data_IF_661855901675
#
_entry.id   IF_661855901675
#
_cell.length_a   1.000
_cell.length_b   1.000
_cell.length_c   1.000
_cell.angle_alpha   90.00
_cell.angle_beta   90.00
_cell.angle_gamma   90.00
#
_symmetry.space_group_name_H-M   'P 1'
#
loop_
_entity.id
_entity.type
_entity.pdbx_description
1 polymer ?
#
# COMPACT_ATOMS: atom_id res chain seq x y z
N UNK A 1 27.68 -33.93 -37.48
CA UNK A 1 26.96 -32.33 -37.38
C UNK A 1 25.77 -32.36 -36.43
N UNK A 2 26.28 -31.71 -35.15
CA UNK A 2 25.37 -31.35 -33.88
C UNK A 2 24.05 -30.40 -34.12
N UNK A 3 23.40 -30.74 -33.34
CA UNK A 3 22.03 -29.46 -33.34
C UNK A 3 22.10 -29.35 -32.02
N UNK A 4 22.48 -27.99 -32.12
CA UNK A 4 22.26 -27.33 -30.36
C UNK A 4 21.08 -26.89 -30.29
N UNK A 5 20.29 -27.25 -29.30
CA UNK A 5 18.61 -26.38 -28.57
C UNK A 5 19.31 -26.54 -27.10
N UNK A 6 19.51 -24.95 -27.45
CA UNK A 6 19.70 -23.98 -25.87
C UNK A 6 18.16 -24.03 -24.70
N UNK A 7 18.01 -24.80 -24.21
CA UNK A 7 17.14 -24.94 -23.13
C UNK A 7 17.29 -23.73 -22.09
N UNK A 8 16.56 -22.55 -21.87
CA UNK A 8 17.08 -21.51 -20.61
C UNK A 8 16.37 -21.88 -19.51
N UNK A 9 17.24 -21.94 -18.79
CA UNK A 9 17.08 -22.50 -17.19
C UNK A 9 16.30 -21.14 -16.43
N UNK A 10 15.23 -21.47 -16.33
CA UNK A 10 14.64 -20.67 -15.23
C UNK A 10 14.71 -21.05 -13.25
N UNK A 11 15.68 -20.03 -13.14
CA UNK A 11 15.84 -20.42 -11.54
C UNK A 11 15.30 -20.41 -10.80
N UNK A 12 15.02 -21.28 -9.90
CA UNK A 12 13.92 -21.75 -8.60
C UNK A 12 14.00 -20.60 -7.50
N UNK A 13 12.82 -20.06 -7.53
CA UNK A 13 12.80 -18.80 -6.38
C UNK A 13 11.70 -19.19 -5.66
N UNK A 14 11.62 -19.81 -4.36
CA UNK A 14 10.75 -19.96 -3.69
C UNK A 14 9.52 -20.76 -3.17
N UNK A 15 9.74 -22.47 -3.60
CA UNK A 15 9.03 -23.19 -2.97
C UNK A 15 8.53 -23.22 -1.46
N UNK A 16 6.86 -22.82 -1.32
CA UNK A 16 6.40 -22.37 0.31
C UNK A 16 6.01 -23.88 0.51
N UNK A 17 6.51 -25.13 0.22
CA UNK A 17 5.66 -26.19 0.01
C UNK A 17 6.32 -26.88 1.51
N UNK A 18 7.03 -27.01 1.78
CA UNK A 18 7.82 -28.10 3.38
C UNK A 18 8.63 -27.51 4.24
N UNK A 19 7.61 -26.46 5.41
CA UNK A 19 7.62 -26.40 6.26
C UNK A 19 6.76 -27.37 7.16
N UNK A 20 6.11 -28.16 6.77
CA UNK A 20 5.09 -28.60 7.94
C UNK A 20 5.12 -30.07 8.47
N UNK A 21 6.25 -30.38 9.41
CA UNK A 21 6.25 -31.55 10.44
C UNK A 21 6.84 -31.24 11.44
N UNK A 22 6.74 -30.48 12.51
CA UNK A 22 7.37 -30.72 13.92
C UNK A 22 6.54 -30.92 14.89
N UNK A 23 6.14 -31.88 15.20
CA UNK A 23 5.01 -32.41 16.77
C UNK A 23 5.27 -31.81 17.94
N UNK A 24 4.56 -31.44 18.77
CA UNK A 24 4.42 -31.16 20.53
C UNK A 24 5.43 -31.90 21.08
N UNK A 25 6.31 -30.78 21.89
CA UNK A 25 6.45 -31.09 23.37
C UNK A 25 7.97 -30.47 24.03
N UNK A 26 7.68 -29.38 24.85
CA UNK A 26 8.55 -29.40 26.05
C UNK A 26 7.41 -28.52 26.81
N UNK A 27 7.34 -29.27 28.53
CA UNK A 27 6.85 -28.28 29.78
C UNK A 27 7.93 -28.70 30.52
N UNK A 28 8.57 -27.47 30.79
CA UNK A 28 9.33 -27.50 32.50
C UNK A 28 10.41 -26.64 31.90
N UNK A 29 11.09 -25.50 33.30
CA UNK A 29 10.68 -26.04 34.75
C UNK A 29 11.21 -24.68 35.34
N UNK A 30 10.46 -24.38 36.57
CA UNK A 30 11.15 -22.86 37.30
C UNK A 30 12.83 -23.31 38.31
N UNK A 31 13.32 -22.28 37.74
CA UNK A 31 14.69 -22.10 38.55
C UNK A 31 14.71 -20.91 38.42
N UNK A 32 15.35 -20.20 40.35
CA UNK A 32 15.60 -19.20 40.73
C UNK A 32 17.55 -18.95 40.34
N UNK A 33 17.44 -17.48 39.90
CA UNK A 33 19.13 -16.93 40.96
C UNK A 33 19.82 -16.66 39.85
N UNK A 34 20.01 -14.85 39.60
CA UNK A 34 19.93 -13.92 38.97
C UNK A 34 21.54 -13.49 38.09
N UNK A 35 21.50 -12.90 37.25
CA UNK A 35 22.80 -11.37 37.39
C UNK A 35 22.00 -10.50 36.25
N UNK A 36 22.08 -9.76 35.71
CA UNK A 36 21.42 -8.51 35.22
C UNK A 36 21.80 -8.38 34.23
N UNK A 37 21.59 -8.45 32.81
CA UNK A 37 21.70 -8.56 31.70
C UNK A 37 20.05 -8.05 31.10
N UNK A 38 20.10 -6.29 31.14
CA UNK A 38 18.66 -6.02 30.37
C UNK A 38 18.54 -6.74 29.03
N UNK A 39 17.82 -7.58 28.49
CA UNK A 39 17.38 -7.83 26.99
C UNK A 39 17.18 -6.74 26.55
N UNK A 40 17.83 -5.72 25.52
CA UNK A 40 16.93 -5.62 24.25
C UNK A 40 15.90 -6.30 23.78
N UNK A 41 14.64 -5.98 24.05
CA UNK A 41 13.53 -6.66 23.97
C UNK A 41 13.06 -5.94 22.16
N UNK A 42 13.98 -7.48 21.98
CA UNK A 42 13.94 -7.46 19.91
C UNK A 42 11.86 -7.62 20.29
N UNK A 43 11.85 -6.73 18.79
CA UNK A 43 9.96 -6.40 18.73
C UNK A 43 9.73 -8.43 18.16
N UNK A 44 10.32 -9.03 17.59
CA UNK A 44 10.53 -10.42 17.44
C UNK A 44 9.68 -11.09 18.54
N UNK A 45 10.34 -10.90 19.70
CA UNK A 45 9.47 -12.06 20.54
C UNK A 45 8.58 -11.77 21.34
N UNK A 46 7.39 -10.21 21.04
CA UNK A 46 6.26 -9.94 21.51
C UNK A 46 5.66 -10.90 20.80
N UNK A 47 4.66 -11.84 21.29
CA UNK A 47 3.27 -12.54 21.36
C UNK A 47 2.10 -11.73 20.96
N UNK A 48 1.55 -11.49 20.12
CA UNK A 48 0.69 -10.89 19.74
C UNK A 48 -1.11 -11.78 20.07
N UNK A 49 -2.11 -11.01 20.67
CA UNK A 49 -2.88 -12.57 20.60
C UNK A 49 -3.96 -12.07 19.78
N UNK A 50 -4.52 -12.89 18.58
CA UNK A 50 -5.14 -12.31 17.35
C UNK A 50 -6.16 -13.00 17.53
N UNK A 51 -7.21 -13.15 16.67
CA UNK A 51 -8.54 -13.60 16.72
C UNK A 51 -8.41 -15.00 16.56
N UNK A 52 -7.18 -15.71 15.85
CA UNK A 52 -7.38 -17.46 15.86
C UNK A 52 -6.40 -18.09 16.46
N UNK A 53 -5.90 -17.44 17.47
CA UNK A 53 -4.70 -17.56 18.09
C UNK A 53 -3.41 -16.45 18.54
N UNK A 54 -1.59 -16.94 19.12
CA UNK A 54 -0.80 -15.92 19.36
C UNK A 54 -0.31 -15.93 18.12
N UNK A 55 0.46 -14.66 17.63
CA UNK A 55 1.13 -14.34 16.45
C UNK A 55 2.45 -13.46 16.83
N UNK A 56 3.53 -13.85 16.17
CA UNK A 56 4.60 -12.65 16.49
C UNK A 56 4.89 -11.80 15.11
N UNK A 57 5.39 -11.16 14.87
CA UNK A 57 6.06 -10.30 13.82
C UNK A 57 7.69 -10.56 13.77
N UNK A 58 7.44 -11.22 12.49
CA UNK A 58 8.91 -11.76 12.31
C UNK A 58 9.82 -10.28 11.70
N UNK A 59 10.88 -10.59 11.40
CA UNK A 59 11.85 -9.34 10.85
C UNK A 59 11.20 -9.33 9.33
N UNK A 60 11.12 -10.06 8.69
CA UNK A 60 10.47 -9.91 7.03
C UNK A 60 9.61 -9.01 7.08
N UNK A 61 8.70 -8.93 7.77
CA UNK A 61 7.32 -8.49 8.07
C UNK A 61 7.19 -6.71 8.21
N UNK A 62 8.90 -6.42 9.23
CA UNK A 62 9.49 -5.02 9.78
C UNK A 62 10.10 -4.65 8.21
N UNK A 63 10.44 -5.15 7.64
CA UNK A 63 11.33 -4.71 6.01
C UNK A 63 9.99 -4.71 5.21
N UNK A 64 8.83 -5.30 5.10
CA UNK A 64 7.55 -5.05 4.00
C UNK A 64 6.89 -4.03 4.73
N UNK A 65 7.15 -3.86 6.06
CA UNK A 65 6.61 -2.36 5.95
C UNK A 65 7.33 -1.22 6.18
N UNK A 66 8.82 -1.10 6.62
CA UNK A 66 9.09 -0.04 6.32
C UNK A 66 9.42 0.49 4.74
N UNK A 67 9.64 -1.06 3.66
CA UNK A 67 9.23 -0.49 2.10
C UNK A 67 7.79 -0.06 1.51
N UNK A 68 6.53 -0.76 2.47
CA UNK A 68 5.68 -0.17 1.70
C UNK A 68 5.57 1.53 2.68
N UNK A 69 5.47 1.99 3.94
CA UNK A 69 5.72 3.08 4.17
C UNK A 69 7.08 4.28 3.48
N UNK A 70 7.85 3.41 2.88
CA UNK A 70 8.65 4.47 1.91
C UNK A 70 8.48 4.56 0.89
N UNK A 71 7.52 3.38 -0.30
CA UNK A 71 6.81 3.84 -1.25
C UNK A 71 5.78 4.97 -1.09
N UNK A 72 5.17 5.14 -0.12
CA UNK A 72 4.04 5.58 0.22
C UNK A 72 3.97 7.34 0.40
N UNK A 73 5.21 7.58 1.13
CA UNK A 73 5.97 8.27 1.09
C UNK A 73 6.65 8.98 -0.30
N UNK A 74 7.34 8.21 -1.14
CA UNK A 74 7.34 8.55 -2.53
C UNK A 74 6.18 9.31 -2.96
N UNK A 75 5.22 8.44 -2.95
CA UNK A 75 4.07 8.85 -4.01
C UNK A 75 3.56 9.64 -3.06
N UNK A 76 3.56 10.39 -2.15
CA UNK A 76 3.10 11.63 -1.22
C UNK A 76 4.07 13.01 -2.10
N UNK A 77 5.19 12.74 -1.65
CA UNK A 77 6.33 14.35 -1.40
C UNK A 77 6.34 14.23 -3.40
N UNK A 78 6.46 12.85 -4.44
CA UNK A 78 6.48 12.96 -5.56
C UNK A 78 5.12 13.99 -6.22
N UNK A 79 3.92 13.83 -5.55
CA UNK A 79 2.70 14.12 -5.90
C UNK A 79 2.53 15.80 -5.36
N UNK A 80 2.89 16.16 -4.25
CA UNK A 80 3.46 17.42 -3.86
C UNK A 80 3.86 18.42 -4.03
N UNK A 81 5.41 17.61 -4.95
CA UNK A 81 6.43 18.42 -5.88
C UNK A 81 5.72 18.21 -7.28
N UNK A 82 5.13 17.54 -7.78
CA UNK A 82 4.22 17.86 -9.01
C UNK A 82 3.37 18.88 -8.65
N UNK A 83 2.54 19.01 -7.88
CA UNK A 83 1.03 19.57 -8.00
C UNK A 83 1.53 20.87 -7.34
N UNK A 84 2.55 21.32 -6.85
CA UNK A 84 3.26 22.58 -6.75
C UNK A 84 3.01 23.41 -7.67
N UNK A 85 3.72 23.14 -9.02
CA UNK A 85 3.64 23.48 -10.22
C UNK A 85 1.97 24.59 -10.43
N UNK A 86 1.08 23.85 -9.86
CA UNK A 86 -0.48 24.25 -10.24
C UNK A 86 -0.85 25.19 -9.07
N UNK A 87 -0.11 25.46 -8.20
CA UNK A 87 -0.35 25.98 -7.02
C UNK A 87 0.48 27.57 -7.06
N UNK A 88 1.51 27.33 -7.07
CA UNK A 88 2.35 28.42 -6.97
C UNK A 88 3.27 28.51 -8.77
N UNK A 89 2.98 29.97 -9.28
CA UNK A 89 3.31 30.14 -10.40
C UNK A 89 4.23 31.10 -10.48
N UNK A 90 4.94 31.39 -9.59
CA UNK A 90 6.22 32.22 -9.25
C UNK A 90 7.66 31.81 -10.43
N UNK A 91 7.97 32.50 -10.87
CA UNK A 91 8.58 32.19 -12.22
C UNK A 91 10.81 32.22 -11.71
N UNK A 92 10.64 31.40 -11.07
CA UNK A 92 11.78 30.56 -10.52
C UNK A 92 12.41 29.27 -10.89
N UNK A 93 13.90 29.62 -10.87
CA UNK A 93 14.09 28.36 -11.25
C UNK A 93 13.58 26.89 -11.20
N UNK A 94 13.62 26.76 -9.64
CA UNK A 94 12.58 25.63 -9.43
C UNK A 94 11.87 25.41 -9.69
N UNK A 95 10.89 26.39 -10.17
CA UNK A 95 9.72 25.95 -10.68
C UNK A 95 9.90 25.19 -12.32
N UNK A 96 10.59 25.86 -12.95
CA UNK A 96 11.17 25.66 -14.52
C UNK A 96 11.99 23.80 -14.46
N UNK A 97 12.58 24.08 -13.22
CA UNK A 97 13.47 22.53 -13.02
C UNK A 97 12.14 21.60 -12.94
N UNK A 98 11.15 21.72 -12.01
CA UNK A 98 9.84 21.32 -11.54
C UNK A 98 8.74 20.89 -13.02
N UNK A 99 8.79 21.31 -13.71
CA UNK A 99 7.78 21.73 -14.78
C UNK A 99 8.61 20.81 -15.90
N UNK A 100 9.63 21.14 -16.20
CA UNK A 100 10.51 20.12 -16.93
C UNK A 100 10.47 18.36 -16.85
N UNK A 101 10.26 18.52 -15.66
CA UNK A 101 10.45 16.78 -14.93
C UNK A 101 9.35 16.66 -14.48
N UNK A 102 7.92 16.80 -15.00
CA UNK A 102 6.53 16.08 -14.44
C UNK A 102 6.32 14.64 -14.46
N UNK A 103 6.60 14.64 -15.83
CA UNK A 103 6.47 12.82 -16.05
C UNK A 103 7.48 12.72 -15.09
N UNK A 104 8.61 12.96 -14.73
CA UNK A 104 9.41 12.05 -14.16
C UNK A 104 8.71 11.67 -12.66
N UNK A 105 8.63 13.07 -11.91
CA UNK A 105 7.78 12.99 -10.35
C UNK A 105 6.31 12.26 -11.17
N UNK A 106 5.79 12.53 -11.87
CA UNK A 106 4.42 11.45 -12.16
C UNK A 106 4.71 9.61 -11.86
N UNK A 107 6.00 9.69 -12.64
CA UNK A 107 6.31 8.08 -12.83
C UNK A 107 6.95 7.71 -11.21
N UNK A 108 7.87 8.41 -10.55
CA UNK A 108 8.25 8.39 -9.53
C UNK A 108 7.00 8.15 -8.53
N UNK A 109 6.15 9.18 -8.50
CA UNK A 109 4.94 8.81 -7.57
C UNK A 109 3.98 7.63 -7.66
N UNK A 110 3.79 7.38 -9.11
CA UNK A 110 2.91 6.24 -9.44
C UNK A 110 3.59 4.44 -8.97
N UNK A 111 5.41 4.65 -9.35
CA UNK A 111 5.92 3.85 -8.96
C UNK A 111 6.26 3.20 -7.47
N UNK A 112 5.94 4.67 -6.86
CA UNK A 112 5.89 4.37 -5.01
C UNK A 112 4.58 3.70 -4.58
N UNK A 113 3.71 4.33 -5.54
CA UNK A 113 2.22 4.23 -5.15
C UNK A 113 2.00 2.51 -5.52
N UNK A 114 2.49 1.89 -6.22
CA UNK A 114 2.87 0.36 -6.94
C UNK A 114 3.73 -0.63 -5.67
N UNK A 115 4.48 -0.20 -5.42
CA UNK A 115 5.12 -0.42 -3.91
C UNK A 115 4.74 -0.91 -3.08
N UNK A 116 3.99 0.79 -2.75
CA UNK A 116 2.91 0.22 -1.67
C UNK A 116 1.58 -0.89 -1.43
N UNK A 117 1.33 -1.00 -3.00
CA UNK A 117 0.31 -2.02 -2.79
C UNK A 117 0.42 -3.16 -3.49
N UNK A 118 2.09 -3.28 -3.66
CA UNK A 118 2.67 -4.62 -3.72
C UNK A 118 2.54 -4.97 -1.89
N UNK A 119 3.33 -4.59 -0.97
CA UNK A 119 3.26 -4.62 -0.21
C UNK A 119 2.50 -4.42 1.34
N UNK A 120 1.71 -3.59 0.80
CA UNK A 120 0.12 -3.80 1.83
C UNK A 120 -0.46 -5.46 2.12
N UNK A 121 -0.28 -5.07 3.60
CA UNK A 121 -1.22 -6.33 4.07
C UNK A 121 -2.72 -5.88 4.16
N UNK A 122 -3.56 -6.66 3.09
CA UNK A 122 -5.20 -6.54 3.20
C UNK A 122 -5.33 -7.95 3.27
N UNK A 123 -6.66 -8.13 4.10
CA UNK A 123 -6.82 -9.56 4.60
C UNK A 123 -7.78 -10.07 3.50
N UNK A 124 -8.50 -9.45 2.68
CA UNK A 124 -9.21 -9.83 1.61
C UNK A 124 -8.25 -9.45 0.15
N UNK A 125 -8.14 -10.88 0.00
CA UNK A 125 -7.42 -10.96 -1.55
C UNK A 125 -7.95 -10.41 -2.64
N UNK A 126 -8.99 -10.62 -2.78
CA UNK A 126 -9.69 -9.72 -3.96
C UNK A 126 -9.31 -8.34 -4.19
N UNK A 127 -9.58 -7.85 -2.78
CA UNK A 127 -9.77 -6.26 -3.19
C UNK A 127 -8.18 -6.08 -3.23
N UNK A 128 -6.84 -6.86 -2.55
CA UNK A 128 -5.72 -6.33 -2.85
C UNK A 128 -5.42 -6.49 -4.38
N UNK A 129 -5.74 -7.35 -5.18
CA UNK A 129 -5.25 -7.79 -6.27
C UNK A 129 -6.49 -6.61 -7.28
N UNK A 130 -7.58 -6.35 -6.88
CA UNK A 130 -8.28 -5.58 -7.47
C UNK A 130 -7.61 -4.12 -7.70
N UNK A 131 -7.02 -3.37 -6.37
CA UNK A 131 -6.14 -2.23 -6.24
C UNK A 131 -4.75 -2.50 -6.94
N UNK A 132 -4.05 -3.33 -7.19
CA UNK A 132 -3.03 -3.61 -8.20
C UNK A 132 -3.78 -3.72 -9.75
N UNK A 133 -4.59 -4.19 -9.86
CA UNK A 133 -5.15 -4.38 -10.96
C UNK A 133 -5.27 -3.03 -11.58
N UNK A 134 -5.94 -2.01 -11.03
CA UNK A 134 -6.29 -0.48 -11.40
C UNK A 134 -4.65 0.09 -11.22
N UNK A 135 -3.97 -0.30 -10.58
CA UNK A 135 -2.93 0.58 -10.67
C UNK A 135 -2.16 0.69 -12.04
N UNK A 136 -1.87 -1.28 -12.42
CA UNK A 136 -1.37 -1.69 -13.30
C UNK A 136 -2.36 -0.93 -14.86
N UNK A 137 -3.55 -0.85 -14.69
CA UNK A 137 -4.12 -0.36 -16.16
C UNK A 137 -3.84 0.96 -15.95
N UNK A 138 -3.96 1.64 -14.67
CA UNK A 138 -3.87 3.09 -14.95
C UNK A 138 -2.34 3.45 -15.30
N UNK A 139 -0.91 2.74 -14.78
CA UNK A 139 0.03 2.86 -15.37
C UNK A 139 0.36 2.87 -16.99
N UNK A 140 -0.30 1.80 -17.48
CA UNK A 140 0.01 1.63 -19.14
C UNK A 140 -1.14 2.29 -19.48
N UNK A 141 -2.17 2.84 -18.92
CA UNK A 141 -2.84 3.94 -19.45
C UNK A 141 -2.26 5.14 -19.54
N UNK A 142 -1.31 5.65 -18.79
CA UNK A 142 -0.46 6.75 -18.69
C UNK A 142 0.53 6.66 -19.36
N UNK A 143 1.15 5.29 -19.55
CA UNK A 143 2.25 5.27 -20.92
C UNK A 143 1.89 5.19 -22.42
N UNK A 144 0.26 4.79 -22.43
CA UNK A 144 -0.54 4.74 -23.55
C UNK A 144 -0.73 6.42 -23.84
N UNK A 145 -1.00 7.05 -23.16
CA UNK A 145 -1.54 8.69 -23.47
C UNK A 145 -0.53 9.35 -23.38
N UNK A 146 0.92 9.03 -22.38
CA UNK A 146 2.04 9.64 -22.98
C UNK A 146 2.58 9.63 -24.50
N UNK A 147 2.72 8.15 -24.65
CA UNK A 147 3.48 7.48 -26.23
C UNK A 147 2.84 8.01 -27.27
N UNK A 148 1.18 8.12 -26.99
CA UNK A 148 0.22 8.21 -28.47
C UNK A 148 -0.34 9.22 -28.35
N UNK A 149 -0.15 10.35 -27.40
CA UNK A 149 -1.14 11.36 -27.52
C UNK A 149 -0.37 12.49 -26.99
N UNK A 150 0.70 12.31 -25.81
CA UNK A 150 1.28 13.39 -25.03
C UNK A 150 2.61 13.79 -26.26
N UNK A 151 3.49 13.19 -26.37
CA UNK A 151 4.79 12.69 -27.36
C UNK A 151 4.36 13.87 -28.79
N UNK A 152 3.26 13.14 -29.54
CA UNK A 152 2.79 13.91 -30.69
C UNK A 152 2.29 14.74 -30.75
N UNK A 153 1.57 15.74 -29.50
CA UNK A 153 1.43 16.88 -29.06
C UNK A 153 2.37 17.87 -28.41
N UNK A 154 3.51 17.31 -28.52
CA UNK A 154 4.46 18.08 -27.56
C UNK A 154 4.71 19.00 -26.23
N UNK A 155 3.68 18.35 -25.70
CA UNK A 155 3.19 18.61 -24.11
C UNK A 155 4.11 17.11 -23.31
N UNK A 156 3.73 17.22 -21.82
CA UNK A 156 4.41 16.55 -20.68
C UNK A 156 2.58 15.39 -20.74
N UNK A 157 2.90 14.59 -20.05
CA UNK A 157 1.83 13.57 -19.69
C UNK A 157 0.70 14.71 -19.32
N UNK A 158 1.02 14.95 -18.30
CA UNK A 158 0.08 16.07 -17.04
C UNK A 158 -0.05 17.19 -17.46
N UNK A 159 0.23 17.91 -18.42
CA UNK A 159 -0.48 18.95 -18.68
C UNK A 159 -1.04 18.46 -19.51
N UNK A 160 -0.77 17.38 -20.56
CA UNK A 160 -1.89 16.75 -21.18
C UNK A 160 -3.42 16.31 -20.93
N UNK A 161 -3.15 15.80 -19.58
CA UNK A 161 -4.86 15.57 -19.09
C UNK A 161 -5.25 16.60 -18.52
N UNK A 162 -4.36 17.46 -18.44
CA UNK A 162 -5.19 19.07 -17.60
C UNK A 162 -5.50 19.80 -18.71
N UNK A 163 -5.26 19.25 -20.03
CA UNK A 163 -5.79 19.96 -21.35
C UNK A 163 -7.46 19.57 -21.73
N UNK A 164 -6.76 18.05 -21.74
CA UNK A 164 -7.39 17.40 -22.10
C UNK A 164 -8.72 15.98 -21.24
N UNK A 165 -9.49 16.64 -20.41
CA UNK A 165 -10.32 15.77 -19.66
C UNK A 165 -10.45 14.77 -19.52
N UNK A 166 -11.10 13.84 -20.75
CA UNK A 166 -11.45 12.83 -21.54
C UNK A 166 -9.98 11.92 -21.13
N UNK A 167 -8.76 12.27 -20.98
CA UNK A 167 -7.76 11.53 -20.29
C UNK A 167 -7.70 11.16 -19.35
N UNK A 168 -8.17 11.53 -18.59
CA UNK A 168 -8.72 10.84 -17.05
C UNK A 168 -9.30 9.78 -17.27
N UNK A 169 -9.93 9.06 -18.03
CA UNK A 169 -9.99 7.69 -18.37
C UNK A 169 -9.30 6.65 -18.27
N UNK A 170 -7.97 6.86 -18.57
CA UNK A 170 -6.95 6.19 -19.01
C UNK A 170 -5.76 6.16 -17.66
N UNK A 171 -5.62 7.70 -16.69
CA UNK A 171 -4.63 7.80 -15.98
C UNK A 171 -5.85 7.65 -14.94
N UNK A 172 -7.15 7.83 -14.23
CA UNK A 172 -8.12 7.44 -13.51
C UNK A 172 -7.69 6.43 -12.72
N UNK A 173 -7.48 4.96 -13.33
CA UNK A 173 -7.47 4.00 -12.46
C UNK A 173 -5.90 3.78 -11.65
N UNK A 174 -5.06 4.96 -11.87
CA UNK A 174 -4.09 4.96 -10.86
C UNK A 174 -4.23 5.18 -9.71
N UNK A 175 -5.16 6.54 -9.65
CA UNK A 175 -5.76 7.22 -8.43
C UNK A 175 -7.04 6.34 -7.70
N UNK A 176 -7.43 5.52 -8.43
CA UNK A 176 -8.87 5.12 -8.26
C UNK A 176 -8.16 4.15 -7.27
N UNK A 177 -6.84 3.44 -7.37
CA UNK A 177 -6.05 2.54 -7.04
C UNK A 177 -5.40 2.80 -5.02
N UNK A 178 -5.24 4.45 -5.64
CA UNK A 178 -4.17 5.22 -4.57
C UNK A 178 -5.68 5.59 -3.57
N UNK A 179 -6.86 6.04 -4.34
CA UNK A 179 -8.11 5.96 -3.35
C UNK A 179 -8.48 4.93 -2.44
N UNK A 180 -8.52 3.26 -3.04
CA UNK A 180 -8.84 2.28 -2.25
C UNK A 180 -7.68 2.10 -1.45
N UNK A 181 -6.61 2.39 -1.47
CA UNK A 181 -5.47 2.43 -0.64
C UNK A 181 -5.78 3.57 1.27
N UNK A 182 -6.22 4.52 0.53
CA UNK A 182 -6.41 5.85 1.59
C UNK A 182 -7.80 5.04 1.95
N UNK A 183 -8.77 4.60 1.09
CA UNK A 183 -9.81 4.38 1.79
C UNK A 183 -9.94 3.08 2.83
N UNK A 184 -9.20 2.09 3.02
CA UNK A 184 -8.90 1.21 3.85
C UNK A 184 -8.15 2.17 5.34
N UNK A 185 -7.28 2.84 5.17
CA UNK A 185 -6.92 3.51 6.31
C UNK A 185 -7.59 4.48 7.09
N UNK A 186 -8.37 5.06 5.99
CA UNK A 186 -9.46 6.18 6.39
C UNK A 186 -10.58 5.32 7.31
N UNK A 187 -11.22 4.60 6.88
CA UNK A 187 -13.01 4.20 6.88
C UNK A 187 -12.62 3.06 8.11
N UNK A 188 -11.85 2.64 7.48
CA UNK A 188 -11.74 1.04 8.37
C UNK A 188 -10.56 1.10 9.90
N UNK A 189 -9.61 2.04 9.93
CA UNK A 189 -8.59 2.14 10.95
C UNK A 189 -9.42 3.68 11.56
N UNK A 190 -10.26 4.37 11.18
CA UNK A 190 -10.49 5.68 11.38
C UNK A 190 -9.92 6.76 11.49
N UNK A 191 -8.86 7.42 10.08
CA UNK A 191 -8.13 8.15 10.20
C UNK A 191 -9.27 9.27 9.58
N UNK A 192 -9.46 10.42 10.42
CA UNK A 192 -10.04 11.51 9.51
C UNK A 192 -9.37 12.28 7.81
N UNK A 193 -8.65 12.07 8.18
CA UNK A 193 -7.54 12.94 7.28
C UNK A 193 -7.20 11.63 6.02
N UNK A 194 -7.45 10.19 6.16
CA UNK A 194 -7.68 9.18 4.91
C UNK A 194 -8.94 9.03 4.97
N UNK A 195 -10.09 9.51 5.41
CA UNK A 195 -11.23 9.26 5.48
C UNK A 195 -11.86 10.48 4.34
N UNK A 196 -11.41 11.91 4.47
CA UNK A 196 -11.76 12.98 3.74
C UNK A 196 -10.62 12.70 2.54
N UNK A 197 -9.55 12.32 2.02
CA UNK A 197 -8.79 12.09 1.25
C UNK A 197 -9.25 11.10 -0.07
N UNK A 198 -10.04 10.06 0.77
CA UNK A 198 -11.27 9.05 -0.31
C UNK A 198 -12.02 10.11 -1.16
N UNK A 199 -12.30 10.92 -0.44
CA UNK A 199 -13.67 11.49 -1.19
C UNK A 199 -12.74 12.61 -2.25
N UNK A 200 -12.21 13.63 -1.62
CA UNK A 200 -10.98 14.15 -2.36
C UNK A 200 -10.79 14.22 -3.74
N UNK A 201 -10.00 13.01 -3.59
CA UNK A 201 -9.42 12.01 -4.65
C UNK A 201 -10.73 12.33 -5.99
N UNK A 202 -11.62 11.69 -5.88
CA UNK A 202 -12.66 11.30 -6.53
C UNK A 202 -13.08 12.82 -7.24
N UNK A 203 -13.55 13.18 -6.13
CA UNK A 203 -14.51 14.53 -6.42
C UNK A 203 -13.42 15.32 -7.35
N UNK A 204 -11.93 15.42 -7.46
CA UNK A 204 -11.16 16.45 -8.40
C UNK A 204 -11.25 15.44 -9.65
N UNK A 205 -10.57 14.21 -9.74
CA UNK A 205 -10.58 14.04 -10.98
C UNK A 205 -11.81 13.64 -11.82
N UNK A 206 -13.51 13.50 -10.72
CA UNK A 206 -14.48 14.01 -12.01
C UNK A 206 -15.29 14.62 -12.27
N UNK A 207 -14.37 15.80 -10.76
CA UNK A 207 -14.94 17.54 -11.53
C UNK A 207 -14.11 17.52 -12.75
N UNK A 208 -12.77 17.38 -12.91
CA UNK A 208 -11.98 17.51 -13.92
C UNK A 208 -12.48 16.72 -15.48
N UNK A 209 -12.89 15.80 -15.30
CA UNK A 209 -13.64 14.89 -16.56
C UNK A 209 -14.63 15.49 -16.76
N UNK A 210 -15.91 15.56 -15.78
CA UNK A 210 -17.25 16.40 -15.95
C UNK A 210 -16.92 17.60 -16.75
N UNK A 211 -15.80 18.28 -16.55
CA UNK A 211 -15.86 19.57 -17.09
C UNK A 211 -17.26 20.65 -16.02
N UNK A 212 -17.33 20.39 -14.94
CA UNK A 212 -18.23 20.97 -14.24
C UNK A 212 -17.46 21.86 -13.25
N UNK A 213 -16.01 21.65 -12.43
CA UNK A 213 -15.70 22.40 -11.88
C UNK A 213 -14.73 23.38 -12.60
N UNK A 214 -14.79 25.02 -11.98
CA UNK A 214 -13.83 26.05 -12.54
C UNK A 214 -11.98 25.27 -12.06
N UNK A 215 -11.25 26.23 -12.32
CA UNK A 215 -9.68 25.93 -12.51
C UNK A 215 -9.36 26.83 -10.77
N UNK A 216 -10.28 27.41 -9.95
CA UNK A 216 -9.92 27.63 -8.78
C UNK A 216 -10.58 26.90 -7.82
N UNK A 217 -11.67 26.14 -8.26
CA UNK A 217 -12.31 25.25 -7.33
C UNK A 217 -11.13 23.60 -7.60
N UNK A 218 -10.63 23.85 -8.58
CA UNK A 218 -9.60 22.59 -9.38
C UNK A 218 -8.59 22.62 -8.35
N UNK A 219 -7.73 23.27 -7.96
CA UNK A 219 -6.69 24.38 -7.32
C UNK A 219 -6.72 24.12 -5.89
N UNK A 220 -8.04 24.60 -5.51
CA UNK A 220 -8.23 24.58 -3.94
C UNK A 220 -8.98 23.03 -3.75
N UNK A 221 -9.21 22.26 -4.47
CA UNK A 221 -9.24 20.95 -4.09
C UNK A 221 -8.21 20.33 -3.87
N UNK A 222 -7.00 20.32 -5.10
CA UNK A 222 -5.52 19.76 -5.38
C UNK A 222 -5.15 20.07 -3.80
N UNK A 223 -5.24 21.75 -3.06
CA UNK A 223 -4.17 21.74 -2.07
C UNK A 223 -4.81 21.21 -1.04
N UNK A 224 -5.85 20.97 -1.18
CA UNK A 224 -6.39 19.90 0.21
C UNK A 224 -5.85 18.95 0.13
N UNK A 225 -6.06 18.38 -1.02
CA UNK A 225 -5.26 16.69 -1.57
C UNK A 225 -3.91 16.76 -1.36
N UNK A 226 -2.96 17.98 -1.05
CA UNK A 226 -1.56 18.02 -1.48
C UNK A 226 -1.23 17.90 0.39
N UNK A 227 -1.98 18.73 1.04
CA UNK A 227 -2.16 18.69 2.87
C UNK A 227 -2.02 17.39 3.24
N UNK A 228 -3.23 16.79 3.04
CA UNK A 228 -3.91 15.65 3.72
C UNK A 228 -2.86 14.68 3.30
N UNK A 229 -2.18 14.50 2.39
CA UNK A 229 -1.22 13.36 1.76
C UNK A 229 -0.19 13.20 2.37
N UNK A 230 0.40 14.78 2.48
CA UNK A 230 1.53 14.45 3.87
C UNK A 230 1.29 14.33 4.78
N UNK A 231 0.12 14.77 5.90
CA UNK A 231 -0.14 14.27 6.70
C UNK A 231 -0.20 12.93 6.89
N UNK A 232 -1.04 12.24 6.31
CA UNK A 232 -1.43 11.13 5.65
C UNK A 232 -0.02 10.06 5.93
N UNK A 233 1.07 10.41 4.40
CA UNK A 233 1.95 9.86 5.03
C UNK A 233 2.83 10.23 6.17
N UNK A 234 2.84 11.30 6.73
CA UNK A 234 3.69 11.52 7.80
C UNK A 234 3.37 11.00 8.95
N UNK A 235 2.39 10.54 9.07
CA UNK A 235 1.30 9.52 10.39
C UNK A 235 2.13 8.50 10.14
N UNK A 236 2.50 7.58 9.32
CA UNK A 236 2.52 6.55 9.17
C UNK A 236 4.38 6.22 10.24
N UNK A 237 4.68 6.68 9.98
CA UNK A 237 5.84 7.12 10.91
C UNK A 237 5.61 6.94 12.49
N UNK A 238 4.56 7.88 13.26
CA UNK A 238 4.11 7.19 14.48
C UNK A 238 3.69 6.07 14.56
N UNK A 239 2.97 5.58 13.77
CA UNK A 239 2.00 4.19 13.41
C UNK A 239 2.63 3.08 13.75
N UNK A 240 2.16 2.10 15.11
CA UNK A 240 3.02 0.93 15.45
C UNK A 240 3.14 -0.15 13.76
N UNK A 241 4.35 -0.63 13.81
CA UNK A 241 4.54 -1.62 12.97
C UNK A 241 3.31 -2.36 12.51
N UNK A 242 2.80 -3.41 13.83
CA UNK A 242 2.33 -4.27 14.11
C UNK A 242 0.30 -3.95 13.43
N UNK A 243 0.21 -2.52 13.44
CA UNK A 243 -0.99 -1.80 12.73
C UNK A 243 -1.15 -1.72 11.30
N UNK A 244 0.14 -1.36 10.41
CA UNK A 244 0.37 -1.89 9.30
C UNK A 244 0.16 -3.80 8.32
N UNK A 245 0.55 -4.42 9.77
CA UNK A 245 0.21 -5.87 9.15
C UNK A 245 -1.13 -6.15 9.29
N UNK A 246 -1.70 -5.90 10.54
CA UNK A 246 -2.92 -6.30 10.93
C UNK A 246 -2.74 -8.00 11.75
N UNK A 247 -4.09 -8.60 12.20
CA UNK A 247 -4.21 -9.65 12.81
C UNK A 247 -3.35 -11.02 11.75
N UNK A 248 -2.37 -11.14 11.81
CA UNK A 248 -1.42 -12.49 10.85
C UNK A 248 -2.56 -14.04 11.36
N UNK A 249 -3.01 -13.84 12.73
CA UNK A 249 -3.71 -15.33 13.25
C UNK A 249 -5.01 -15.56 11.32
N UNK A 250 -5.29 -14.28 11.41
CA UNK A 250 -6.54 -14.14 9.91
C UNK A 250 -6.08 -15.04 9.11
N UNK A 251 -4.54 -14.29 8.38
CA UNK A 251 -3.81 -14.93 7.38
C UNK A 251 -3.75 -16.30 7.90
N UNK A 252 -3.30 -16.65 8.65
CA UNK A 252 -3.09 -17.88 9.27
C UNK A 252 -4.03 -19.00 8.63
N UNK A 253 -5.17 -18.61 9.89
CA UNK A 253 -6.43 -19.44 9.57
C UNK A 253 -6.79 -19.71 8.25
N UNK A 254 -6.61 -18.30 7.31
CA UNK A 254 -7.13 -18.78 5.94
C UNK A 254 -6.58 -19.94 5.26
N UNK A 255 -5.30 -19.37 5.14
CA UNK A 255 -4.25 -20.54 4.79
C UNK A 255 -4.63 -22.20 5.55
N UNK A 256 -5.27 -22.15 6.34
CA UNK A 256 -5.61 -23.85 6.90
C UNK A 256 -6.58 -24.58 5.49
N UNK A 257 -6.48 -26.16 5.83
CA UNK A 257 -7.23 -26.40 4.98
C UNK A 257 -8.94 -26.58 5.89
N UNK A 258 -9.75 -26.72 5.02
CA UNK A 258 -11.02 -26.72 5.72
C UNK A 258 -11.45 -27.60 7.01
N UNK A 259 -10.90 -28.57 7.16
CA UNK A 259 -10.94 -29.47 8.25
C UNK A 259 -10.19 -29.32 9.64
N UNK A 260 -9.04 -28.28 9.19
CA UNK A 260 -8.37 -28.13 10.37
C UNK A 260 -8.91 -26.52 10.90
N UNK A 261 -9.55 -26.01 9.94
CA UNK A 261 -10.55 -24.17 10.63
C UNK A 261 -11.42 -24.75 11.39
N UNK A 262 -12.22 -25.69 11.20
CA UNK A 262 -13.12 -26.63 11.76
C UNK A 262 -12.90 -26.66 13.19
N UNK A 263 -11.88 -27.46 13.33
CA UNK A 263 -11.44 -28.18 14.69
C UNK A 263 -11.01 -26.57 15.50
N UNK A 264 -10.37 -25.81 14.56
CA UNK A 264 -10.00 -24.93 15.89
C UNK A 264 -10.77 -23.29 16.23
N UNK A 265 -11.80 -23.40 14.94
CA UNK A 265 -13.26 -23.06 15.46
C UNK A 265 -13.95 -23.42 16.37
N UNK A 266 -13.87 -24.72 16.26
CA UNK A 266 -14.80 -25.81 17.53
C UNK A 266 -13.77 -25.36 19.65
N UNK A 267 -12.41 -25.61 19.17
CA UNK A 267 -11.89 -25.19 20.02
C UNK A 267 -11.72 -23.95 20.76
N UNK A 268 -11.43 -22.72 20.03
CA UNK A 268 -11.37 -21.25 20.52
C UNK A 268 -13.16 -21.37 21.21
N UNK A 269 -14.15 -21.70 20.72
CA UNK A 269 -15.82 -21.89 21.23
C UNK A 269 -15.67 -22.32 22.28
N UNK A 270 -15.02 -23.59 22.55
CA UNK A 270 -14.74 -24.93 24.06
C UNK A 270 -14.52 -22.94 24.41
N UNK A 271 -13.06 -22.72 24.30
CA UNK A 271 -12.43 -22.23 25.31
C UNK A 271 -13.47 -20.34 25.63
N UNK A 272 -14.04 -20.24 25.03
CA UNK A 272 -15.06 -18.93 25.22
C UNK A 272 -15.55 -19.37 25.88
N UNK A 273 -16.58 -20.60 26.25
CA UNK A 273 -17.59 -20.54 27.16
C UNK A 273 -16.90 -21.19 28.23
N UNK A 274 -15.81 -22.09 28.44
CA UNK A 274 -15.15 -21.88 29.93
C UNK A 274 -15.04 -20.28 30.20
N UNK A 275 -14.26 -19.66 29.39
CA UNK A 275 -14.17 -18.33 30.55
C UNK A 275 -15.28 -17.75 30.23
N UNK A 276 -16.50 -17.81 29.63
CA UNK A 276 -17.70 -16.85 30.54
C UNK A 276 -18.16 -17.58 31.59
N UNK A 277 -17.82 -18.38 31.70
CA UNK A 277 -18.68 -19.40 32.69
C UNK A 277 -18.07 -19.20 34.09
N UNK A 278 -16.46 -18.40 34.41
CA UNK A 278 -15.70 -18.14 35.46
C UNK A 278 -16.03 -16.77 35.86
#
# INVERSE_FOLDING_TARGET
MASTSTEFSAGSLFDWRNSGNRSITELGAVGEGGSSSEPSETLSDIAYQGAYGPWKVEPSDIQEVILYRTGLVTAATSFVIASSTALFRDPGTLHDLISRNLDLFYALGGCGLGLSLYLIHIYVKEIKQALQALWLVGALGSVATYALLAQPSGTSLVEYVVENPAAVWFVGPLFAALTGLVFKEGLCYGKLEAGVLTFVIPTLLLGHLSGLMDDGTKSTILGVWMVLFVVFAGRKFTQPIKDDIGDKSVFIFNALPDSEKAVLLQKLEEQNYFQNRN
#
